data_IF_959160133728
#
_entry.id   IF_959160133728
#
_cell.length_a   1.000
_cell.length_b   1.000
_cell.length_c   1.000
_cell.angle_alpha   90.00
_cell.angle_beta   90.00
_cell.angle_gamma   90.00
#
_symmetry.space_group_name_H-M   'P 1'
#
loop_
_entity.id
_entity.type
_entity.pdbx_description
1 polymer ?
#
# COMPACT_ATOMS: atom_id res chain seq x y z
N UNK A 1 24.34 5.88 -6.32
CA UNK A 1 23.20 4.89 -6.86
C UNK A 1 22.09 5.57 -6.78
N UNK A 2 21.60 5.00 -7.86
CA UNK A 2 20.62 5.82 -9.23
C UNK A 2 19.28 5.25 -9.24
N UNK A 3 18.72 6.79 -9.25
CA UNK A 3 17.76 7.44 -9.82
C UNK A 3 17.16 7.12 -11.12
N UNK A 4 16.87 5.30 -11.33
CA UNK A 4 16.38 4.94 -12.05
C UNK A 4 14.43 4.30 -11.48
N UNK A 5 14.74 4.22 -10.71
CA UNK A 5 13.22 4.01 -10.38
C UNK A 5 11.95 4.76 -10.32
N UNK A 6 12.18 6.28 -10.31
CA UNK A 6 11.12 7.72 -10.52
C UNK A 6 10.78 8.18 -11.65
N UNK A 7 11.73 7.38 -12.83
CA UNK A 7 10.95 7.73 -14.37
C UNK A 7 9.93 7.29 -14.46
N UNK A 8 9.33 5.76 -13.84
CA UNK A 8 8.35 5.02 -14.54
C UNK A 8 6.69 5.99 -13.82
N UNK A 9 6.68 5.67 -12.28
CA UNK A 9 5.69 6.99 -12.41
C UNK A 9 5.33 8.15 -12.89
N UNK A 10 6.27 8.43 -13.84
CA UNK A 10 5.93 9.71 -14.35
C UNK A 10 5.46 9.50 -16.06
N UNK A 11 5.86 8.36 -16.46
CA UNK A 11 4.90 8.24 -18.21
C UNK A 11 3.41 7.43 -18.08
N UNK A 12 2.95 7.07 -16.94
CA UNK A 12 1.70 6.81 -16.50
C UNK A 12 0.27 8.60 -16.70
N UNK A 13 1.11 9.48 -16.40
CA UNK A 13 0.01 10.28 -16.34
C UNK A 13 0.17 10.93 -17.58
N UNK A 14 1.27 11.05 -18.20
CA UNK A 14 1.57 11.86 -19.76
C UNK A 14 0.50 11.18 -20.81
N UNK A 15 -0.14 10.02 -20.57
CA UNK A 15 -0.90 8.86 -21.51
C UNK A 15 -2.39 9.47 -21.83
N UNK A 16 -2.89 9.89 -21.24
CA UNK A 16 -4.38 10.29 -20.79
C UNK A 16 -5.04 11.74 -21.38
N UNK A 17 -4.46 12.36 -21.43
CA UNK A 17 -4.62 14.06 -21.97
C UNK A 17 -5.15 14.22 -22.92
N UNK A 18 -6.11 13.74 -23.24
CA UNK A 18 -6.78 14.40 -24.84
C UNK A 18 -7.28 15.92 -24.34
N UNK A 19 -6.83 16.75 -25.21
CA UNK A 19 -7.25 18.12 -24.92
C UNK A 19 -8.54 18.27 -25.13
N UNK A 20 -9.26 18.41 -23.58
CA UNK A 20 -10.88 18.61 -23.24
C UNK A 20 -10.31 20.41 -23.34
N UNK A 21 -11.17 20.87 -24.31
CA UNK A 21 -11.13 22.21 -24.55
C UNK A 21 -11.62 23.26 -23.05
N UNK A 22 -10.81 24.05 -22.87
CA UNK A 22 -11.04 25.12 -21.79
C UNK A 22 -12.03 25.73 -21.77
N UNK A 23 -13.02 24.99 -20.27
CA UNK A 23 -13.64 26.36 -20.01
C UNK A 23 -13.52 26.29 -18.43
N UNK A 24 -12.52 27.51 -18.06
CA UNK A 24 -12.68 28.12 -16.91
C UNK A 24 -13.42 27.44 -16.11
N UNK A 25 -13.13 26.05 -15.23
CA UNK A 25 -13.01 26.37 -13.33
C UNK A 25 -11.85 25.65 -13.09
N UNK A 26 -11.13 26.30 -12.37
CA UNK A 26 -9.78 25.81 -11.64
C UNK A 26 -10.27 24.61 -10.30
N UNK A 27 -10.61 23.88 -10.97
CA UNK A 27 -10.54 22.39 -10.40
C UNK A 27 -9.67 22.36 -10.01
N UNK A 28 -9.69 22.72 -8.40
CA UNK A 28 -8.06 22.32 -7.35
C UNK A 28 -7.72 20.92 -7.43
N UNK A 29 -7.05 20.58 -8.60
CA UNK A 29 -6.65 19.41 -8.70
C UNK A 29 -5.83 18.76 -7.20
N UNK A 30 -6.61 17.80 -6.86
CA UNK A 30 -5.92 17.17 -5.69
C UNK A 30 -6.03 15.59 -5.52
N UNK A 31 -4.91 15.48 -4.85
CA UNK A 31 -4.44 14.18 -4.81
C UNK A 31 -4.55 13.59 -3.17
N UNK A 32 -5.38 12.83 -3.25
CA UNK A 32 -4.99 12.29 -1.72
C UNK A 32 -4.42 10.84 -1.50
N UNK A 33 -3.56 10.56 -0.11
CA UNK A 33 -2.72 10.21 0.36
C UNK A 33 -2.79 9.31 1.27
N UNK A 34 -3.66 8.57 1.31
CA UNK A 34 -3.55 7.60 2.59
C UNK A 34 -2.80 6.46 3.08
N UNK A 35 -2.52 6.76 4.29
CA UNK A 35 -1.44 5.77 4.65
C UNK A 35 -2.40 4.45 5.74
N UNK A 36 -2.34 3.34 5.57
CA UNK A 36 -2.87 1.92 6.02
C UNK A 36 -2.45 2.13 7.47
N UNK A 37 -0.85 2.64 7.45
CA UNK A 37 -0.44 2.49 9.26
C UNK A 37 -0.86 3.99 9.83
N UNK A 38 0.38 5.15 9.42
CA UNK A 38 -0.07 5.88 10.18
C UNK A 38 1.75 7.07 9.74
N UNK A 39 1.48 8.55 9.33
CA UNK A 39 2.59 8.94 9.24
C UNK A 39 3.23 9.45 10.01
N UNK A 40 2.88 9.10 11.23
CA UNK A 40 4.67 9.03 12.63
C UNK A 40 6.10 8.27 12.12
N UNK A 41 5.60 7.42 11.47
CA UNK A 41 6.72 6.09 10.89
C UNK A 41 7.40 7.53 9.68
N UNK A 42 9.00 7.46 10.23
CA UNK A 42 9.85 8.33 9.32
C UNK A 42 9.72 8.02 7.88
N UNK A 43 9.80 6.77 7.70
CA UNK A 43 9.48 6.14 5.72
C UNK A 43 8.47 6.89 5.79
N UNK A 44 7.21 6.68 5.94
CA UNK A 44 6.40 7.28 5.24
C UNK A 44 5.65 8.58 5.15
N UNK A 45 6.36 9.24 6.72
CA UNK A 45 6.28 10.73 6.29
C UNK A 45 7.29 10.70 5.06
N UNK A 46 8.59 10.55 5.02
CA UNK A 46 9.28 10.68 3.94
C UNK A 46 8.69 10.74 2.55
N UNK A 47 8.32 9.10 2.25
CA UNK A 47 7.32 9.11 1.29
C UNK A 47 6.33 9.96 0.71
N UNK A 48 5.91 10.47 1.58
CA UNK A 48 4.80 11.21 1.73
C UNK A 48 5.28 12.64 1.07
N UNK A 49 5.98 13.23 1.65
CA UNK A 49 7.04 14.74 1.24
C UNK A 49 7.21 14.38 -0.09
N UNK A 50 7.82 13.04 -0.82
CA UNK A 50 8.67 13.05 -1.95
C UNK A 50 7.17 13.56 -3.01
N UNK A 51 5.98 12.67 -2.32
CA UNK A 51 4.90 12.48 -3.39
C UNK A 51 4.38 14.12 -3.25
N UNK A 52 4.56 14.98 -2.23
CA UNK A 52 3.88 16.25 -2.58
C UNK A 52 4.50 16.98 -2.45
N UNK A 53 5.96 17.13 -2.76
CA UNK A 53 7.03 18.27 -3.51
C UNK A 53 6.65 17.63 -5.39
N UNK A 54 6.46 16.52 -5.45
CA UNK A 54 6.52 16.34 -7.17
C UNK A 54 5.22 16.68 -7.62
N UNK A 55 4.03 16.48 -7.04
CA UNK A 55 2.90 16.98 -7.15
C UNK A 55 2.75 18.74 -7.23
N UNK A 56 3.33 19.36 -6.10
CA UNK A 56 3.78 20.81 -6.09
C UNK A 56 4.02 21.37 -7.08
N UNK A 57 5.09 20.73 -7.66
CA UNK A 57 6.14 21.27 -9.22
C UNK A 57 4.92 21.04 -10.11
N UNK A 58 4.01 20.55 -10.26
CA UNK A 58 2.95 20.01 -11.34
C UNK A 58 1.78 21.07 -10.27
N UNK A 59 1.80 21.89 -9.89
CA UNK A 59 0.40 22.93 -9.43
C UNK A 59 -0.54 22.10 -9.13
N UNK A 60 -0.81 20.69 -8.33
CA UNK A 60 -1.31 20.17 -7.88
C UNK A 60 -1.05 19.78 -6.10
N UNK A 61 -2.38 19.60 -5.81
CA UNK A 61 -1.91 20.17 -4.33
C UNK A 61 -2.37 18.32 -3.76
N UNK A 62 -1.25 17.86 -2.48
CA UNK A 62 -2.07 16.61 -1.78
C UNK A 62 -1.83 16.91 -0.50
N UNK A 63 -3.01 15.75 -0.38
CA UNK A 63 -3.62 15.53 1.24
C UNK A 63 -3.41 14.75 1.52
N UNK A 64 -3.04 14.05 3.00
CA UNK A 64 -2.21 12.84 3.67
C UNK A 64 -3.60 12.56 4.88
N UNK A 65 -3.83 11.42 4.90
CA UNK A 65 -4.97 10.45 5.90
C UNK A 65 -4.45 9.95 6.33
N UNK A 66 -4.08 9.33 8.05
CA UNK A 66 -3.66 7.86 8.50
C UNK A 66 -5.10 7.29 8.68
N UNK A 67 -4.83 5.74 8.20
CA UNK A 67 -6.43 5.27 8.61
C UNK A 67 -6.31 3.85 9.50
N UNK A 68 -4.37 4.15 10.28
CA UNK A 68 -4.69 3.17 11.49
C UNK A 68 -5.11 1.90 11.01
N UNK A 69 -4.95 0.97 9.99
CA UNK A 69 -5.88 -0.15 9.98
C UNK A 69 -5.09 -0.90 10.97
N UNK A 70 -3.82 -1.32 11.66
CA UNK A 70 -3.12 -2.32 12.45
C UNK A 70 -3.99 -2.11 13.93
N UNK A 71 -5.09 -0.89 14.26
CA UNK A 71 -5.56 -0.58 15.36
C UNK A 71 -7.21 -0.80 15.44
N UNK A 72 -7.24 -1.59 14.54
CA UNK A 72 -8.96 -1.61 13.67
C UNK A 72 -9.37 -2.61 14.60
N UNK A 73 -10.25 -2.96 14.89
CA UNK A 73 -10.85 -4.07 15.87
C UNK A 73 -11.87 -4.91 15.32
N UNK A 74 -12.66 -4.62 14.60
CA UNK A 74 -13.71 -5.06 14.06
C UNK A 74 -14.21 -4.00 12.96
N UNK A 75 -14.97 -4.47 12.15
CA UNK A 75 -15.52 -4.44 10.95
C UNK A 75 -16.51 -2.57 10.89
N UNK A 76 -17.25 -2.52 12.28
CA UNK A 76 -17.63 -1.46 12.41
C UNK A 76 -16.71 -0.28 12.57
N UNK A 77 -15.93 -0.35 13.16
CA UNK A 77 -14.38 0.47 13.63
C UNK A 77 -13.33 0.84 11.82
N UNK A 78 -13.68 0.11 10.75
CA UNK A 78 -13.21 0.16 9.40
C UNK A 78 -14.53 0.65 8.67
N UNK A 79 -15.74 0.46 9.65
CA UNK A 79 -16.85 1.20 8.63
C UNK A 79 -16.73 2.52 8.76
N UNK A 80 -16.26 3.18 10.09
CA UNK A 80 -16.31 4.32 10.59
C UNK A 80 -15.21 5.34 9.79
N UNK A 81 -13.88 4.47 9.70
CA UNK A 81 -12.63 4.86 8.68
C UNK A 81 -13.50 5.12 7.18
N UNK A 82 -13.93 4.65 6.76
CA UNK A 82 -14.53 4.83 5.04
C UNK A 82 -15.79 5.73 5.19
N UNK A 83 -16.70 6.36 6.25
CA UNK A 83 -17.19 7.05 6.39
C UNK A 83 -17.06 7.95 6.79
N UNK A 84 -15.86 8.45 7.60
CA UNK A 84 -14.94 9.48 8.28
C UNK A 84 -14.41 10.04 6.32
N UNK A 85 -13.98 9.26 5.99
CA UNK A 85 -13.48 9.55 4.22
C UNK A 85 -14.38 10.13 3.33
N UNK A 86 -15.71 9.69 3.28
CA UNK A 86 -16.91 9.84 2.51
C UNK A 86 -17.51 11.25 3.08
N UNK A 87 -17.25 11.77 3.97
CA UNK A 87 -17.81 12.96 4.67
C UNK A 87 -16.51 14.28 4.23
N UNK A 88 -15.53 13.95 4.70
CA UNK A 88 -14.19 14.43 4.54
C UNK A 88 -14.56 14.92 3.38
N UNK A 89 -14.65 14.21 2.11
CA UNK A 89 -14.65 14.23 0.96
C UNK A 89 -15.35 14.11 0.06
N UNK A 90 -16.34 14.81 0.18
CA UNK A 90 -17.67 14.66 0.06
C UNK A 90 -17.52 14.90 -2.01
N UNK A 91 -16.26 15.59 -2.92
CA UNK A 91 -15.79 15.73 -4.10
C UNK A 91 -14.57 14.70 -4.21
N UNK A 92 -15.26 13.78 -5.01
CA UNK A 92 -14.01 12.84 -5.05
C UNK A 92 -12.67 13.29 -5.41
N UNK A 93 -11.34 12.97 -4.83
CA UNK A 93 -10.23 13.71 -5.19
C UNK A 93 -9.53 13.14 -6.69
N UNK A 94 -8.61 13.90 -6.68
CA UNK A 94 -8.32 13.71 -8.59
C UNK A 94 -7.90 12.58 -8.93
N UNK A 95 -7.14 12.00 -8.02
CA UNK A 95 -6.22 10.61 -7.44
C UNK A 95 -6.16 10.14 -6.42
N UNK A 96 -5.90 9.03 -5.89
CA UNK A 96 -5.31 8.17 -4.60
C UNK A 96 -4.15 7.65 -4.90
N UNK A 97 -3.07 8.54 -3.58
CA UNK A 97 -1.89 6.99 -3.37
C UNK A 97 -2.46 6.41 -2.21
N UNK A 98 -2.12 4.96 -1.64
CA UNK A 98 -2.44 4.34 -1.02
C UNK A 98 -0.96 3.97 -0.63
N UNK A 99 -0.84 4.17 0.51
CA UNK A 99 0.59 3.26 0.93
C UNK A 99 -0.25 1.57 1.80
N UNK A 100 0.42 0.50 1.24
CA UNK A 100 0.25 -0.27 1.92
C UNK A 100 -1.01 -1.05 1.70
N UNK A 101 -1.21 -2.31 1.43
CA UNK A 101 -2.57 -2.89 0.86
C UNK A 101 -3.43 -2.60 1.99
N UNK A 102 -3.40 -3.31 3.53
CA UNK A 102 -4.14 -2.97 4.30
C UNK A 102 -5.28 -1.85 4.19
N UNK A 103 -5.02 -1.05 3.55
CA UNK A 103 -5.57 0.60 3.36
C UNK A 103 -6.63 0.19 2.50
N UNK A 104 -6.58 -0.20 1.19
CA UNK A 104 -7.12 -0.96 0.26
C UNK A 104 -8.63 -2.25 0.61
N UNK A 105 -7.96 -2.89 1.39
CA UNK A 105 -8.66 -3.71 1.62
C UNK A 105 -10.29 -2.69 2.60
N UNK A 106 -9.79 -2.02 3.48
CA UNK A 106 -10.36 -0.67 4.11
C UNK A 106 -11.13 -0.60 3.38
N UNK A 107 -10.67 0.44 2.31
CA UNK A 107 -11.28 1.70 1.52
C UNK A 107 -11.75 1.19 -0.03
N UNK A 108 -11.69 0.10 -0.47
CA UNK A 108 -12.21 -0.23 -1.82
C UNK A 108 -13.98 -0.50 -1.87
N UNK A 109 -14.72 -0.50 -0.72
CA UNK A 109 -15.87 0.47 -1.37
C UNK A 109 -16.36 1.75 -1.65
N UNK A 110 -14.99 2.83 -0.85
CA UNK A 110 -15.45 4.35 -1.63
C UNK A 110 -15.44 4.31 -3.47
N UNK A 111 -14.92 3.12 -3.70
CA UNK A 111 -14.58 3.46 -5.38
C UNK A 111 -15.32 2.68 -5.92
N UNK A 112 -15.96 1.48 -5.29
CA UNK A 112 -17.29 1.52 -6.05
C UNK A 112 -18.79 2.21 -6.07
N UNK A 113 -18.56 2.94 -4.91
CA UNK A 113 -19.32 4.24 -5.04
C UNK A 113 -18.84 5.86 -5.45
N UNK A 114 -18.52 6.43 -4.74
CA UNK A 114 -18.68 8.20 -3.92
C UNK A 114 -17.26 8.38 -5.10
N UNK A 115 -16.28 7.58 -4.84
CA UNK A 115 -15.14 7.93 -5.66
C UNK A 115 -14.73 6.66 -6.89
N UNK A 116 -16.02 6.21 -7.35
CA UNK A 116 -16.12 5.53 -8.82
C UNK A 116 -15.35 6.38 -9.81
N UNK A 117 -14.30 5.50 -10.48
CA UNK A 117 -13.57 5.74 -11.85
C UNK A 117 -12.29 6.73 -11.20
N UNK A 118 -12.47 6.90 -9.75
CA UNK A 118 -11.02 7.83 -9.21
C UNK A 118 -9.59 6.57 -9.87
N UNK A 119 -8.42 7.33 -9.96
CA UNK A 119 -7.41 6.42 -9.91
C UNK A 119 -6.95 6.49 -9.32
N UNK A 120 -6.31 4.93 -8.57
CA UNK A 120 -5.70 4.91 -7.38
C UNK A 120 -4.33 3.92 -7.72
N UNK A 121 -3.57 4.14 -6.56
CA UNK A 121 -2.08 3.79 -6.70
C UNK A 121 -1.71 2.96 -5.37
N UNK A 122 -1.59 1.62 -5.02
CA UNK A 122 -1.40 1.35 -4.13
C UNK A 122 0.14 0.38 -4.24
N UNK A 123 0.79 1.18 -3.51
CA UNK A 123 2.25 1.14 -3.07
C UNK A 123 2.30 0.18 -2.07
N UNK A 124 3.63 -0.48 -1.69
CA UNK A 124 3.87 -1.48 -0.82
C UNK A 124 2.97 -2.40 -0.66
N UNK A 125 2.31 -3.26 -1.78
CA UNK A 125 1.48 -4.11 -1.83
C UNK A 125 2.45 -5.34 -1.98
N UNK A 126 1.85 -6.61 -1.72
CA UNK A 126 2.04 -7.90 -1.47
C UNK A 126 1.96 -8.37 -2.96
N UNK A 127 2.09 -9.67 -2.87
CA UNK A 127 1.53 -10.75 -3.97
C UNK A 127 0.33 -10.70 -3.65
N UNK A 128 -0.06 -11.28 -2.76
CA UNK A 128 -1.29 -11.79 -2.43
C UNK A 128 -1.96 -10.75 -1.44
N UNK A 129 -3.25 -10.52 -1.47
CA UNK A 129 -3.76 -9.53 -0.24
C UNK A 129 -4.89 -10.08 0.47
N UNK A 130 -5.23 -9.89 1.56
CA UNK A 130 -6.33 -10.65 2.07
C UNK A 130 -7.50 -10.42 1.23
N UNK A 131 -8.65 -11.60 1.23
CA UNK A 131 -9.59 -11.82 0.60
C UNK A 131 -11.02 -11.05 0.97
N UNK A 132 -10.93 -10.59 1.98
CA UNK A 132 -11.71 -9.84 2.73
C UNK A 132 -11.10 -9.37 3.67
N UNK A 133 -12.20 -8.02 4.18
CA UNK A 133 -11.88 -7.09 5.52
C UNK A 133 -11.78 -7.81 6.63
N UNK A 134 -12.88 -9.44 6.71
CA UNK A 134 -12.99 -10.46 8.33
C UNK A 134 -11.25 -10.98 8.24
N UNK A 135 -10.57 -11.34 6.91
CA UNK A 135 -9.39 -11.94 7.28
C UNK A 135 -8.37 -11.13 7.26
N UNK A 136 -8.80 -9.50 6.97
CA UNK A 136 -7.41 -8.19 7.29
C UNK A 136 -7.74 -8.69 8.95
N UNK A 137 -8.94 -8.72 9.40
CA UNK A 137 -9.19 -8.06 11.27
C UNK A 137 -8.94 -9.28 11.54
N UNK A 138 -8.70 -10.17 11.57
CA UNK A 138 -8.26 -11.98 12.54
C UNK A 138 -6.73 -11.78 12.30
N UNK A 139 -5.70 -10.84 11.63
CA UNK A 139 -4.69 -11.20 11.48
C UNK A 139 -4.12 -12.58 11.44
N UNK A 140 -4.83 -13.52 11.09
CA UNK A 140 -4.83 -14.92 10.17
C UNK A 140 -3.32 -15.13 9.20
N UNK A 141 -2.75 -15.56 9.46
CA UNK A 141 -1.64 -16.05 8.06
C UNK A 141 -2.11 -15.96 6.55
N UNK A 142 -1.79 -15.71 5.51
CA UNK A 142 -2.45 -15.64 4.08
C UNK A 142 -2.19 -16.77 3.74
N UNK A 143 -3.15 -17.44 3.12
CA UNK A 143 -3.06 -18.88 2.73
C UNK A 143 -4.12 -18.36 1.20
N UNK A 144 -3.63 -19.55 0.74
CA UNK A 144 -4.58 -19.86 -0.87
C UNK A 144 -6.20 -19.41 -0.84
N UNK A 145 -6.44 -20.28 0.60
CA UNK A 145 -8.39 -20.20 0.75
C UNK A 145 -8.70 -18.76 1.19
N UNK A 146 -7.79 -18.12 2.07
CA UNK A 146 -8.12 -16.71 2.38
C UNK A 146 -7.81 -15.48 2.17
N UNK A 147 -6.78 -15.69 0.86
CA UNK A 147 -6.16 -14.54 0.33
C UNK A 147 -6.54 -14.44 -1.85
N UNK A 148 -6.23 -13.60 -1.73
CA UNK A 148 -6.33 -13.22 -3.34
C UNK A 148 -5.24 -12.85 -4.09
N UNK A 149 -4.34 -12.99 -5.53
CA UNK A 149 -3.55 -12.32 -6.44
C UNK A 149 -4.18 -10.99 -6.26
N UNK A 150 -2.98 -9.67 -6.14
CA UNK A 150 -2.69 -8.48 -6.18
C UNK A 150 -3.82 -8.23 -7.66
N UNK A 151 -3.27 -8.64 -8.40
CA UNK A 151 -3.64 -8.34 -9.77
C UNK A 151 -5.57 -8.51 -10.25
N UNK A 152 -6.46 -9.88 -9.00
CA UNK A 152 -7.58 -9.96 -9.10
C UNK A 152 -8.61 -8.85 -8.37
N UNK A 153 -8.05 -8.05 -7.85
CA UNK A 153 -8.10 -6.77 -7.10
C UNK A 153 -8.41 -5.95 -8.38
N UNK A 154 -7.24 -5.83 -9.07
CA UNK A 154 -7.55 -4.87 -10.49
C UNK A 154 -8.69 -4.93 -11.71
N UNK A 155 -9.76 -5.76 -11.11
CA UNK A 155 -10.70 -6.06 -12.04
C UNK A 155 -12.01 -4.96 -11.53
N UNK A 156 -12.31 -4.75 -12.54
CA UNK A 156 -13.26 -3.34 -12.12
C UNK A 156 -12.77 -1.93 -11.51
N UNK A 157 -11.74 -1.64 -11.55
CA UNK A 157 -11.36 -0.60 -10.57
C UNK A 157 -10.08 0.16 -11.86
N UNK A 158 -9.99 1.17 -11.76
CA UNK A 158 -8.47 2.41 -12.22
C UNK A 158 -7.68 1.84 -10.79
N UNK A 159 -6.73 1.41 -10.53
CA UNK A 159 -6.17 0.49 -10.17
C UNK A 159 -4.62 -0.08 -10.29
N UNK A 160 -3.60 0.99 -10.00
CA UNK A 160 -2.50 0.31 -10.44
C UNK A 160 -1.85 -0.34 -8.84
N UNK A 161 -1.19 -1.55 -9.17
CA UNK A 161 -0.80 -1.80 -7.74
C UNK A 161 0.49 -2.03 -7.91
N UNK A 162 1.89 -1.22 -6.91
CA UNK A 162 3.50 -1.25 -6.48
C UNK A 162 3.44 -2.49 -5.86
N UNK A 163 4.14 -3.29 -6.06
CA UNK A 163 4.80 -4.84 -5.16
C UNK A 163 5.91 -4.27 -4.81
N UNK A 164 5.92 -4.70 -3.33
CA UNK A 164 7.19 -4.80 -2.82
C UNK A 164 7.67 -5.50 -2.62
N UNK A 165 9.19 -6.31 -3.05
CA UNK A 165 9.46 -7.20 -3.01
C UNK A 165 10.39 -7.31 -1.55
N UNK A 166 10.14 -8.46 -0.81
CA UNK A 166 10.64 -8.81 0.31
C UNK A 166 11.91 -9.72 0.41
N UNK A 167 13.15 -8.89 0.59
CA UNK A 167 14.46 -9.41 0.57
C UNK A 167 14.76 -10.82 1.67
N UNK A 168 13.57 -11.47 2.15
CA UNK A 168 14.01 -12.25 3.64
C UNK A 168 14.91 -13.19 3.54
N UNK A 169 15.04 -13.61 2.09
CA UNK A 169 16.51 -14.95 2.13
C UNK A 169 17.83 -14.33 1.71
N UNK A 170 17.41 -12.99 0.94
CA UNK A 170 19.12 -12.44 0.65
C UNK A 170 19.63 -11.81 1.67
N UNK A 171 18.17 -11.71 2.98
CA UNK A 171 18.78 -10.22 3.94
C UNK A 171 19.41 -11.90 5.44
N UNK A 172 18.87 -13.13 5.16
CA UNK A 172 19.61 -14.02 5.96
C UNK A 172 20.53 -14.70 5.35
N UNK A 173 21.22 -14.59 4.13
CA UNK A 173 22.17 -15.51 3.20
C UNK A 173 23.19 -14.38 3.77
N UNK A 174 22.82 -12.95 3.34
CA UNK A 174 23.99 -12.11 3.53
C UNK A 174 24.49 -11.97 5.16
N UNK A 175 23.21 -12.47 6.34
CA UNK A 175 23.80 -12.26 7.60
C UNK A 175 24.92 -13.81 7.80
N UNK A 176 24.21 -14.72 7.26
CA UNK A 176 25.40 -15.73 7.00
C UNK A 176 26.67 -15.57 6.44
N UNK A 177 27.16 -15.16 5.93
CA UNK A 177 28.09 -14.67 4.52
C UNK A 177 28.98 -13.66 5.72
N UNK A 178 28.24 -12.41 6.33
CA UNK A 178 28.89 -11.73 7.29
C UNK A 178 29.26 -12.42 8.58
N UNK A 179 28.48 -13.67 9.46
CA UNK A 179 28.70 -14.25 10.46
C UNK A 179 28.66 -15.71 9.81
N UNK A 180 29.93 -16.42 9.62
CA UNK A 180 29.77 -17.92 9.11
C UNK A 180 29.43 -18.85 10.39
N UNK A 181 29.79 -18.21 11.59
CA UNK A 181 30.16 -18.86 13.21
C UNK A 181 28.20 -19.12 13.68
N UNK A 182 27.77 -18.08 12.98
CA UNK A 182 26.13 -18.09 13.74
C UNK A 182 25.59 -19.27 13.96
N UNK A 183 25.63 -19.25 15.21
CA UNK A 183 24.53 -20.49 15.55
C UNK A 183 23.02 -20.45 15.73
N UNK A 184 22.84 -18.99 15.69
CA UNK A 184 21.16 -18.79 16.27
C UNK A 184 21.26 -17.78 15.73
N UNK A 185 19.64 -17.67 14.93
CA UNK A 185 19.07 -16.09 14.25
C UNK A 185 17.66 -16.16 15.26
N UNK A 186 17.70 -15.03 15.99
CA UNK A 186 15.92 -14.71 16.00
C UNK A 186 15.46 -14.10 14.92
N UNK A 187 14.12 -14.26 14.95
CA UNK A 187 13.11 -12.92 14.23
C UNK A 187 12.14 -12.30 14.51
N UNK A 188 12.20 -11.12 15.03
CA UNK A 188 11.62 -10.64 15.93
C UNK A 188 10.20 -10.21 14.99
N UNK A 189 8.97 -9.95 15.43
CA UNK A 189 8.13 -9.51 14.53
C UNK A 189 6.17 -9.04 15.29
N UNK A 190 5.32 -8.25 15.30
CA UNK A 190 3.85 -8.22 16.01
C UNK A 190 3.30 -9.61 15.23
N UNK A 191 2.21 -9.60 15.18
CA UNK A 191 1.03 -10.59 14.89
C UNK A 191 0.28 -9.97 14.07
N UNK A 192 0.56 -9.11 13.30
CA UNK A 192 0.29 -8.69 11.86
C UNK A 192 -0.04 -9.42 10.68
N UNK A 193 -0.91 -9.70 9.67
CA UNK A 193 -0.89 -11.07 8.94
C UNK A 193 0.49 -10.44 7.85
N UNK A 194 1.24 -9.09 7.83
CA UNK A 194 2.26 -8.93 7.16
C UNK A 194 3.36 -9.35 7.89
N UNK A 195 3.80 -9.77 9.06
CA UNK A 195 4.28 -10.07 10.02
C UNK A 195 4.95 -11.50 9.95
N UNK A 196 3.02 -12.07 10.28
CA UNK A 196 3.11 -13.56 9.63
C UNK A 196 3.58 -14.09 8.56
N UNK A 197 3.52 -13.32 7.21
CA UNK A 197 3.94 -13.84 6.15
C UNK A 197 5.70 -13.41 5.98
N UNK A 198 6.07 -12.32 6.53
CA UNK A 198 7.03 -12.41 6.82
C UNK A 198 7.93 -13.28 7.31
N UNK A 199 7.55 -13.64 8.53
CA UNK A 199 8.15 -14.71 9.38
C UNK A 199 8.18 -16.15 8.66
N UNK A 200 7.07 -16.39 7.84
CA UNK A 200 6.98 -17.54 6.72
C UNK A 200 8.13 -17.28 5.67
N UNK A 201 8.22 -16.04 5.24
CA UNK A 201 9.40 -16.45 4.21
C UNK A 201 11.04 -16.65 4.86
N UNK A 202 10.91 -15.59 6.15
CA UNK A 202 12.09 -15.95 6.72
C UNK A 202 12.15 -17.48 7.73
N UNK A 203 10.84 -18.46 7.75
CA UNK A 203 11.58 -19.62 8.29
C UNK A 203 11.66 -20.58 6.78
N UNK A 204 11.01 -20.34 6.04
CA UNK A 204 11.15 -21.10 4.29
C UNK A 204 12.86 -20.90 3.89
N UNK A 205 13.24 -19.75 4.21
CA UNK A 205 14.60 -19.39 3.83
C UNK A 205 15.50 -20.27 4.68
N UNK A 206 15.56 -20.26 6.18
CA UNK A 206 16.21 -20.61 7.37
C UNK A 206 16.64 -22.36 6.96
N UNK A 207 15.21 -22.61 6.62
CA UNK A 207 14.98 -24.39 6.46
C UNK A 207 15.08 -25.05 5.06
N UNK A 208 15.40 -24.45 4.31
CA UNK A 208 15.73 -24.45 2.52
C UNK A 208 17.62 -24.50 2.79
N UNK A 209 18.09 -23.19 3.36
CA UNK A 209 19.21 -22.75 3.53
C UNK A 209 20.36 -23.53 4.48
N UNK A 210 19.78 -24.14 5.63
CA UNK A 210 20.11 -24.36 6.78
C UNK A 210 19.39 -25.30 7.23
N UNK A 211 20.03 -26.76 6.88
CA UNK A 211 19.06 -27.76 7.27
C UNK A 211 20.23 -28.64 8.36
N UNK A 212 18.61 -28.78 9.97
CA UNK A 212 19.89 -28.89 10.59
C UNK A 212 21.11 -29.93 10.50
#
# INVERSE_FOLDING_TARGET
>A
MRIISFLVLFLIIEGTLSPVSARGESSNKEVLVLNSINFNLPWAKHFYWYVHDALQEKGISAKAESLSVPALANEMEANAVVDHLRRKYPVPPTAVVLIGDPGWIVCHELFDDVWKDVPVIVTNARDRLPASLDVLLSHAPLTEANSVPGEEWRRGYNITILKQHYYAKETIDMIYQLIPDMERLAFISDDRYISEETRGDVREAVEKNFPD
#
